data_IF_935376647571
#
_entry.id   IF_935376647571
#
_cell.length_a   1.000
_cell.length_b   1.000
_cell.length_c   1.000
_cell.angle_alpha   90.00
_cell.angle_beta   90.00
_cell.angle_gamma   90.00
#
_symmetry.space_group_name_H-M   'P 1'
#
loop_
_entity.id
_entity.type
_entity.pdbx_description
1 polymer ?
#
# COMPACT_ATOMS: atom_id res chain seq x y z
N UNK A 1 8.48 11.90 4.75
CA UNK A 1 7.29 11.69 4.96
C UNK A 1 6.38 11.99 3.63
N UNK A 2 6.34 11.02 2.45
CA UNK A 2 5.23 11.39 1.61
C UNK A 2 5.11 10.30 1.11
N UNK A 3 4.73 9.66 1.28
CA UNK A 3 3.80 8.40 0.53
C UNK A 3 2.46 8.84 -0.31
N UNK A 4 2.06 8.71 -0.73
CA UNK A 4 0.95 9.02 -1.29
C UNK A 4 0.02 7.67 -1.88
N UNK A 5 -1.01 7.79 -0.99
CA UNK A 5 -2.08 7.02 -1.42
C UNK A 5 -2.89 6.93 -2.42
N UNK A 6 -3.72 6.23 -3.17
CA UNK A 6 -4.96 6.41 -4.09
C UNK A 6 -5.75 4.94 -3.84
N UNK A 7 -7.05 4.77 -4.52
CA UNK A 7 -7.85 3.96 -4.74
C UNK A 7 -7.75 4.13 -6.22
N UNK A 8 -7.19 2.59 -6.64
CA UNK A 8 -7.49 2.51 -7.94
C UNK A 8 -8.63 1.08 -8.49
N UNK A 9 -8.77 1.12 -9.89
CA UNK A 9 -9.24 0.21 -10.14
C UNK A 9 -8.06 -0.99 -10.89
N UNK A 10 -7.91 -2.57 -11.34
CA UNK A 10 -7.38 -3.00 -12.41
C UNK A 10 -7.79 -2.74 -13.70
N UNK A 11 -7.26 -3.15 -14.37
CA UNK A 11 -7.73 -3.72 -15.66
C UNK A 11 -8.89 -4.90 -16.17
N UNK A 12 -9.18 -5.35 -15.05
CA UNK A 12 -10.27 -6.36 -14.36
C UNK A 12 -11.44 -6.18 -13.34
N UNK A 13 -11.04 -4.70 -13.21
CA UNK A 13 -12.52 -3.83 -12.52
C UNK A 13 -12.28 -4.48 -11.10
N UNK A 14 -11.16 -4.86 -10.63
CA UNK A 14 -10.65 -4.88 -9.29
C UNK A 14 -10.38 -3.62 -8.57
N UNK A 15 -10.87 -3.27 -7.41
CA UNK A 15 -10.61 -2.40 -6.84
C UNK A 15 -8.64 -2.61 -6.22
N UNK A 16 -7.93 -1.94 -6.19
CA UNK A 16 -6.80 -1.73 -5.91
C UNK A 16 -6.27 -0.55 -5.27
N UNK A 17 -5.08 -0.46 -4.04
CA UNK A 17 -4.61 0.76 -3.56
C UNK A 17 -3.16 1.08 -3.89
N UNK A 18 -3.08 1.74 -4.52
CA UNK A 18 -1.99 2.90 -5.23
C UNK A 18 -1.10 3.48 -4.43
N UNK A 19 -0.12 3.04 -4.26
CA UNK A 19 1.01 3.84 -3.29
C UNK A 19 2.01 4.38 -4.05
N UNK A 20 2.34 5.69 -4.14
CA UNK A 20 3.84 6.51 -4.19
C UNK A 20 4.56 6.83 -3.55
N UNK A 21 5.86 6.86 -4.08
CA UNK A 21 6.76 7.53 -2.95
C UNK A 21 8.37 7.20 -3.35
N UNK A 22 9.28 7.70 -2.59
CA UNK A 22 10.73 7.60 -3.03
C UNK A 22 10.82 6.51 -2.63
N UNK A 23 11.84 5.64 -3.53
CA UNK A 23 12.14 3.93 -3.16
C UNK A 23 12.22 3.57 -1.75
N UNK A 24 12.97 4.06 -1.06
CA UNK A 24 13.37 3.63 0.21
C UNK A 24 12.36 3.68 1.09
N UNK A 25 10.79 4.58 1.14
CA UNK A 25 9.77 4.54 1.75
C UNK A 25 9.28 3.66 0.97
N UNK A 26 8.83 2.68 0.24
CA UNK A 26 8.09 2.34 -1.07
C UNK A 26 8.77 0.80 -0.21
N UNK A 27 10.03 0.74 -0.08
CA UNK A 27 10.49 -0.40 0.46
C UNK A 27 10.27 -0.59 2.05
N UNK A 28 10.60 0.13 2.83
CA UNK A 28 10.32 0.44 4.63
C UNK A 28 9.04 0.12 4.52
N UNK A 29 7.91 0.10 3.69
CA UNK A 29 6.53 0.28 3.89
C UNK A 29 6.12 -1.53 3.22
N UNK A 30 6.79 -2.09 2.47
CA UNK A 30 6.61 -3.10 1.61
C UNK A 30 6.84 -4.24 3.32
N UNK A 31 8.30 -3.91 3.91
CA UNK A 31 8.84 -4.47 4.65
C UNK A 31 7.46 -4.75 5.92
N UNK A 32 7.55 -3.38 6.57
CA UNK A 32 6.06 -2.97 7.52
C UNK A 32 5.02 -3.93 7.47
N UNK A 33 4.46 -4.24 5.66
CA UNK A 33 3.38 -5.02 5.56
C UNK A 33 3.59 -6.23 5.59
N UNK A 34 5.04 -6.55 5.30
CA UNK A 34 5.71 -8.20 5.11
C UNK A 34 5.37 -8.64 6.57
N UNK A 35 6.28 -7.99 7.35
CA UNK A 35 6.34 -8.06 8.72
C UNK A 35 4.66 -7.79 9.91
N UNK A 36 3.73 -7.38 9.31
CA UNK A 36 2.61 -7.60 9.72
C UNK A 36 1.92 -8.26 9.40
N UNK A 37 1.71 -9.43 10.58
CA UNK A 37 0.92 -10.41 10.79
C UNK A 37 -0.93 -10.38 10.34
N UNK A 38 -1.26 -9.12 10.21
CA UNK A 38 -2.59 -8.80 10.43
C UNK A 38 -2.91 -8.57 8.88
N UNK A 39 -1.88 -8.62 7.95
CA UNK A 39 -1.98 -7.95 6.52
C UNK A 39 -1.60 -9.48 5.66
N UNK A 40 -0.41 -10.47 6.10
CA UNK A 40 0.05 -10.98 5.51
C UNK A 40 -0.09 -11.91 4.58
N UNK A 41 -1.49 -12.78 5.39
CA UNK A 41 -2.35 -13.73 4.15
C UNK A 41 -2.86 -13.72 3.14
N UNK A 42 -3.12 -12.01 3.44
CA UNK A 42 -4.86 -11.39 2.69
C UNK A 42 -4.71 -10.43 1.53
N UNK A 43 -3.05 -10.24 1.16
CA UNK A 43 -3.05 -9.11 0.54
C UNK A 43 -1.90 -9.65 -0.47
N UNK A 44 -1.54 -9.03 -1.62
CA UNK A 44 -0.36 -9.17 -2.60
C UNK A 44 -0.06 -7.37 -2.84
N UNK A 45 1.31 -7.71 -3.07
CA UNK A 45 2.06 -5.90 -3.12
C UNK A 45 2.45 -6.41 -4.69
N UNK A 46 2.30 -5.53 -5.33
CA UNK A 46 2.91 -5.14 -6.88
C UNK A 46 3.28 -4.85 -7.14
N UNK A 47 4.69 -4.34 -7.20
CA UNK A 47 6.04 -3.17 -7.21
C UNK A 47 6.43 -2.66 -9.29
N UNK A 48 6.42 -1.48 -8.98
CA UNK A 48 6.86 -1.17 -10.75
C UNK A 48 7.00 0.14 -10.56
N UNK A 49 7.69 0.66 -11.54
CA UNK A 49 7.52 2.37 -11.99
C UNK A 49 6.29 2.96 -12.52
N UNK A 50 5.44 3.71 -12.18
CA UNK A 50 4.82 5.10 -12.78
C UNK A 50 4.96 5.46 -14.13
N UNK A 51 3.84 6.15 -14.82
CA UNK A 51 4.04 6.80 -16.16
C UNK A 51 5.37 7.95 -16.24
N UNK A 52 5.87 8.57 -14.83
CA UNK A 52 7.13 9.58 -15.01
C UNK A 52 7.65 9.04 -14.20
N UNK A 53 8.42 7.74 -13.98
CA UNK A 53 9.08 6.97 -13.09
C UNK A 53 9.74 6.79 -11.68
N UNK A 54 7.90 7.05 -11.29
CA UNK A 54 8.30 7.03 -10.07
C UNK A 54 7.84 5.90 -9.41
N UNK A 55 8.38 5.17 -8.27
CA UNK A 55 8.20 3.97 -7.83
C UNK A 55 6.69 4.18 -7.36
N UNK A 56 6.01 2.91 -7.88
CA UNK A 56 4.76 2.30 -7.45
C UNK A 56 4.45 1.64 -6.76
N UNK A 57 3.62 1.20 -5.83
CA UNK A 57 2.72 -0.25 -5.58
C UNK A 57 1.60 -0.16 -5.98
N UNK A 58 1.22 -1.56 -6.34
CA UNK A 58 -0.42 -1.79 -5.99
C UNK A 58 -0.64 -2.62 -4.89
N UNK A 59 -1.49 -2.12 -4.31
CA UNK A 59 -1.78 -3.50 -2.94
C UNK A 59 -3.12 -3.87 -3.01
N UNK A 60 -3.43 -5.16 -3.36
CA UNK A 60 -4.91 -5.67 -3.66
C UNK A 60 -5.11 -7.01 -2.84
N UNK A 61 -6.66 -7.62 -2.57
CA UNK A 61 -6.27 -8.56 -1.95
C UNK A 61 -7.61 -7.57 -0.70
N UNK A 62 -8.14 -9.46 0.07
CA UNK A 62 -9.67 -9.28 0.70
C UNK A 62 -9.54 -7.77 1.59
N UNK A 63 -8.28 -7.41 2.15
CA UNK A 63 -8.71 -6.20 2.90
C UNK A 63 -8.92 -4.59 2.20
N UNK A 64 -8.69 -4.88 1.02
CA UNK A 64 -9.03 -3.66 0.38
C UNK A 64 -10.72 -4.03 -0.20
N UNK A 65 -10.95 -4.50 -0.23
CA UNK A 65 -12.73 -4.96 -0.24
C UNK A 65 -13.50 -5.22 1.35
N UNK A 66 -12.96 -5.36 2.36
CA UNK A 66 -13.36 -5.26 3.84
C UNK A 66 -12.98 -3.88 4.10
N UNK A 67 -11.73 -3.04 4.32
CA UNK A 67 -11.42 -1.88 4.84
C UNK A 67 -11.70 -0.53 3.58
N UNK A 68 -12.37 0.62 4.64
CA UNK A 68 -12.49 1.70 3.72
C UNK A 68 -11.03 2.84 3.99
N UNK A 69 -10.91 3.34 2.80
CA UNK A 69 -9.45 4.12 2.22
C UNK A 69 -8.94 4.78 3.31
N UNK A 70 -9.33 5.40 4.08
CA UNK A 70 -9.44 6.35 5.82
C UNK A 70 -8.52 5.51 6.51
N UNK A 71 -9.43 4.08 6.91
CA UNK A 71 -9.28 3.34 7.72
C UNK A 71 -7.71 2.44 7.16
N UNK A 72 -7.42 1.89 6.21
CA UNK A 72 -6.60 1.21 5.76
C UNK A 72 -5.27 2.25 5.67
N UNK A 73 -5.38 3.71 5.25
CA UNK A 73 -4.45 4.60 5.53
C UNK A 73 -3.88 4.86 6.77
N UNK A 74 -5.16 5.07 7.49
CA UNK A 74 -4.78 5.41 9.14
C UNK A 74 -4.07 4.00 9.58
N UNK A 75 -4.15 2.98 9.71
CA UNK A 75 -3.53 1.34 9.75
C UNK A 75 -2.62 1.03 9.66
N UNK A 76 -2.05 1.66 8.21
CA UNK A 76 -0.62 1.52 7.94
C UNK A 76 -0.14 3.45 8.02
N UNK A 77 -0.47 4.09 8.24
CA UNK A 77 0.44 5.35 8.55
C UNK A 77 0.23 5.60 10.18
N UNK A 78 -0.50 5.37 10.88
CA UNK A 78 -0.32 5.57 12.69
C UNK A 78 0.21 4.33 12.73
N UNK A 79 0.97 3.09 12.58
CA UNK A 79 1.14 2.09 12.87
C UNK A 79 2.53 2.41 11.95
N UNK A 80 2.82 2.79 11.31
CA UNK A 80 4.36 2.73 10.87
C UNK A 80 5.08 4.43 11.35
N UNK A 81 3.62 5.60 12.54
CA UNK A 81 4.69 6.53 12.99
C UNK A 81 4.92 5.89 14.36
N UNK A 82 4.20 4.67 15.16
CA UNK A 82 4.53 4.42 16.32
C UNK A 82 6.38 3.54 16.56
N UNK A 83 7.05 3.91 15.20
CA UNK A 83 8.19 3.01 15.93
C UNK A 83 9.11 4.37 15.46
N UNK A 84 9.39 5.49 16.09
CA UNK A 84 10.45 6.44 16.98
C UNK A 84 10.25 5.99 18.50
#
# INVERSE_FOLDING_TARGET
>A
MMLEGRLETMHCGTPCFAVYGKEEYIKSLIDYIRSSKTFSAEIRIIGGLDVIGRMKIIITGKVIDEVSLVDFQSMLLNSYKSSD
#
